data_IF_557128670304
#
_entry.id   IF_557128670304
#
_cell.length_a   1.000
_cell.length_b   1.000
_cell.length_c   1.000
_cell.angle_alpha   90.00
_cell.angle_beta   90.00
_cell.angle_gamma   90.00
#
_symmetry.space_group_name_H-M   'P 1'
#
loop_
_entity.id
_entity.type
_entity.pdbx_description
1 polymer ?
#
# COMPACT_ATOMS: atom_id res chain seq x y z
N UNK A 1 -14.93 49.96 4.95
CA UNK A 1 -14.82 48.43 5.24
C UNK A 1 -13.47 48.51 5.65
N UNK A 2 -13.55 47.81 7.22
CA UNK A 2 -12.49 48.30 7.68
C UNK A 2 -10.95 47.20 7.93
N UNK A 3 -9.91 47.30 7.76
CA UNK A 3 -8.46 46.71 7.78
C UNK A 3 -8.58 46.10 8.64
N UNK A 4 -9.42 45.31 9.60
CA UNK A 4 -9.65 45.04 10.86
C UNK A 4 -10.25 43.11 10.28
N UNK A 5 -11.02 43.36 9.32
CA UNK A 5 -11.48 42.25 8.19
C UNK A 5 -10.62 41.55 7.81
N UNK A 6 -9.40 42.82 6.94
CA UNK A 6 -8.24 42.13 6.41
C UNK A 6 -7.60 41.26 6.81
N UNK A 7 -6.87 41.71 8.31
CA UNK A 7 -6.43 41.07 9.52
C UNK A 7 -6.77 39.72 10.25
N UNK A 8 -7.58 39.66 10.12
CA UNK A 8 -8.50 38.32 10.30
C UNK A 8 -8.29 37.01 9.74
N UNK A 9 -8.47 37.48 8.30
CA UNK A 9 -8.27 36.49 7.49
C UNK A 9 -6.91 35.56 6.86
N UNK A 10 -5.52 36.65 7.50
CA UNK A 10 -4.21 35.86 7.52
C UNK A 10 -3.98 34.94 8.54
N UNK A 11 -4.84 35.27 9.63
CA UNK A 11 -4.65 33.68 10.89
C UNK A 11 -4.92 32.62 10.67
N UNK A 12 -6.33 32.88 9.84
CA UNK A 12 -6.44 31.29 9.30
C UNK A 12 -5.57 30.14 8.32
N UNK A 13 -4.28 30.88 7.59
CA UNK A 13 -3.90 30.20 6.59
C UNK A 13 -2.67 29.40 7.70
N UNK A 14 -2.12 29.40 9.02
CA UNK A 14 -0.86 28.83 9.52
C UNK A 14 -1.56 27.41 10.40
N UNK A 15 -2.70 26.93 10.09
CA UNK A 15 -3.28 25.78 10.75
C UNK A 15 -3.23 24.59 10.01
N UNK A 16 -2.60 24.63 8.94
CA UNK A 16 -2.23 23.36 8.09
C UNK A 16 -0.83 22.94 8.46
N UNK A 17 -1.29 21.67 9.51
CA UNK A 17 -0.67 20.94 10.44
C UNK A 17 -0.97 19.58 9.43
N UNK A 18 -0.05 19.67 8.04
CA UNK A 18 0.28 18.13 7.26
C UNK A 18 0.82 16.98 8.52
N UNK A 19 -0.02 16.68 9.19
CA UNK A 19 0.88 15.29 10.07
C UNK A 19 1.39 14.50 9.11
N UNK A 20 2.98 14.64 8.88
CA UNK A 20 3.61 13.45 7.77
C UNK A 20 3.08 12.30 9.34
N UNK A 21 2.53 11.29 8.93
CA UNK A 21 3.04 9.96 9.51
C UNK A 21 4.00 9.83 9.60
N UNK A 22 4.88 9.12 10.40
CA UNK A 22 6.38 8.24 10.34
C UNK A 22 5.93 6.72 9.94
N UNK A 23 5.69 6.81 9.40
CA UNK A 23 5.97 5.37 8.72
C UNK A 23 7.37 4.50 8.18
N UNK A 24 7.70 4.02 10.22
CA UNK A 24 9.14 3.48 10.24
C UNK A 24 9.89 3.21 8.46
N UNK A 25 10.91 3.83 8.73
CA UNK A 25 12.01 3.41 7.64
C UNK A 25 12.87 2.64 7.35
N UNK A 26 11.83 1.09 7.20
CA UNK A 26 12.47 -0.03 6.57
C UNK A 26 12.41 -0.01 5.43
N UNK A 27 13.61 0.09 4.63
CA UNK A 27 13.84 -0.16 3.50
C UNK A 27 12.91 -0.98 2.51
N UNK A 28 12.02 -0.90 2.49
CA UNK A 28 10.92 -1.56 1.74
C UNK A 28 10.94 -0.92 0.45
N UNK A 29 11.27 -1.89 -0.62
CA UNK A 29 11.27 -1.00 -2.09
C UNK A 29 10.16 -0.84 -2.38
N UNK A 30 8.93 -1.27 -1.80
CA UNK A 30 7.53 -0.99 -2.29
C UNK A 30 6.47 -0.42 -1.24
N UNK A 31 5.75 0.75 -1.40
CA UNK A 31 4.49 1.00 -1.30
C UNK A 31 3.54 0.74 -1.12
N UNK A 32 2.18 -0.03 -1.04
CA UNK A 32 1.04 -0.11 -2.34
C UNK A 32 -0.09 0.47 -1.19
N UNK A 33 -0.80 0.94 -1.70
CA UNK A 33 -2.24 1.35 -1.30
C UNK A 33 -3.39 0.69 -1.78
N UNK A 34 -4.17 -0.48 -1.23
CA UNK A 34 -4.99 -1.07 -2.08
C UNK A 34 -5.64 -1.84 -1.26
N UNK A 35 -6.80 -2.68 -1.99
CA UNK A 35 -7.22 -3.67 -1.68
C UNK A 35 -6.77 -5.35 -1.73
N UNK A 36 -6.75 -6.06 -0.59
CA UNK A 36 -6.34 -7.02 -0.98
C UNK A 36 -7.17 -7.70 -1.44
N UNK A 37 -7.17 -9.28 -2.80
CA UNK A 37 -8.37 -9.89 -2.91
C UNK A 37 -7.33 -10.82 -3.25
N UNK A 38 -8.32 -12.11 -3.51
CA UNK A 38 -7.76 -13.46 -4.13
C UNK A 38 -7.74 -13.36 -5.21
N UNK A 39 -6.54 -13.54 -5.64
CA UNK A 39 -5.88 -14.10 -7.35
C UNK A 39 -6.64 -15.11 -7.38
N UNK A 40 -7.52 -15.41 -8.76
CA UNK A 40 -8.20 -16.57 -9.39
C UNK A 40 -7.33 -18.02 -9.28
N UNK A 41 -7.85 -18.61 -10.13
CA UNK A 41 -7.29 -19.94 -10.18
C UNK A 41 -5.95 -19.92 -11.55
N UNK A 42 -4.49 -19.66 -10.95
CA UNK A 42 -3.72 -19.60 -11.22
C UNK A 42 -2.70 -20.89 -11.39
N UNK A 43 -1.57 -20.88 -12.65
CA UNK A 43 -0.88 -22.28 -12.46
C UNK A 43 0.16 -21.67 -11.69
N UNK A 44 0.24 -20.27 -11.46
CA UNK A 44 1.86 -20.51 -10.57
C UNK A 44 2.11 -20.48 -9.06
N UNK A 45 3.05 -20.96 -8.80
CA UNK A 45 2.62 -21.78 -7.51
C UNK A 45 3.10 -20.86 -6.09
N UNK A 46 3.26 -19.63 -6.53
CA UNK A 46 3.87 -18.71 -5.32
C UNK A 46 3.00 -17.88 -4.94
N UNK A 47 1.21 -18.05 -5.66
CA UNK A 47 0.55 -16.39 -4.93
C UNK A 47 -0.59 -16.97 -5.30
N UNK A 48 -1.63 -16.76 -4.04
CA UNK A 48 -3.32 -16.51 -4.52
C UNK A 48 -3.78 -15.12 -4.07
N UNK A 49 -3.02 -14.53 -3.67
CA UNK A 49 -3.01 -13.11 -3.42
C UNK A 49 -2.82 -11.58 -4.16
N UNK A 50 -3.83 -10.70 -4.52
CA UNK A 50 -2.82 -9.88 -5.59
C UNK A 50 -3.57 -8.16 -4.57
N UNK A 51 -2.80 -7.53 -4.57
CA UNK A 51 -3.66 -5.89 -4.28
C UNK A 51 -3.83 -5.32 -5.28
N UNK A 52 -4.65 -4.35 -5.33
CA UNK A 52 -5.57 -4.01 -6.44
C UNK A 52 -5.50 -2.66 -5.95
N UNK A 53 -3.97 -1.40 -6.27
CA UNK A 53 -3.85 -0.03 -6.37
C UNK A 53 -3.62 0.69 -7.31
N UNK A 54 -4.81 2.02 -6.87
CA UNK A 54 -5.59 2.68 -8.06
C UNK A 54 -6.05 1.68 -9.71
N UNK A 55 -4.94 1.96 -10.55
CA UNK A 55 -5.56 1.10 -11.53
C UNK A 55 -4.42 -0.03 -12.12
N UNK A 56 -3.92 -0.69 -11.41
CA UNK A 56 -2.57 -1.68 -11.03
C UNK A 56 -3.20 -2.68 -10.43
N UNK A 57 -2.81 -3.83 -10.37
CA UNK A 57 -3.04 -5.07 -9.84
C UNK A 57 -1.52 -5.53 -9.38
N UNK A 58 -0.84 -5.58 -8.44
CA UNK A 58 -0.03 -6.73 -8.42
C UNK A 58 -0.38 -7.78 -7.62
N UNK A 59 0.56 -8.71 -8.08
CA UNK A 59 0.88 -10.23 -6.91
C UNK A 59 1.15 -9.79 -5.76
N UNK A 60 0.78 -10.47 -5.32
CA UNK A 60 2.00 -9.97 -3.67
C UNK A 60 1.33 -12.00 -2.75
N UNK A 61 2.46 -11.85 -1.73
CA UNK A 61 2.86 -13.15 -1.08
C UNK A 61 3.25 -12.54 0.35
N UNK A 62 2.86 -13.61 1.06
CA UNK A 62 3.64 -13.05 2.38
C UNK A 62 4.23 -14.53 3.26
N UNK A 63 5.66 -14.46 3.56
CA UNK A 63 6.38 -15.65 4.05
C UNK A 63 5.71 -15.43 5.62
N UNK A 64 5.62 -14.34 6.24
CA UNK A 64 5.16 -14.37 7.60
C UNK A 64 3.96 -13.88 8.01
N UNK A 65 3.27 -13.19 7.26
CA UNK A 65 2.00 -12.57 7.29
C UNK A 65 0.66 -13.28 6.81
N UNK A 66 -0.26 -13.91 7.37
CA UNK A 66 -1.03 -14.16 7.19
C UNK A 66 -2.14 -13.38 6.17
N UNK A 67 -2.12 -13.11 4.98
CA UNK A 67 -2.86 -12.00 3.89
C UNK A 67 -4.79 -12.83 4.34
N UNK A 68 -4.96 -14.15 4.96
CA UNK A 68 -6.03 -14.06 4.80
C UNK A 68 -7.22 -12.49 5.22
N UNK A 69 -6.37 -12.84 6.48
CA UNK A 69 -7.00 -11.93 7.68
C UNK A 69 -7.48 -10.34 7.25
N UNK A 70 -7.16 -10.11 5.71
CA UNK A 70 -6.96 -8.55 5.45
C UNK A 70 -7.77 -9.00 3.86
N UNK A 71 -8.11 -10.25 3.65
CA UNK A 71 -8.77 -10.12 2.41
C UNK A 71 -10.40 -8.92 2.27
N UNK A 72 -10.03 -8.10 0.85
CA UNK A 72 -10.83 -7.69 0.97
C UNK A 72 -11.22 -5.94 1.82
N UNK A 73 -9.84 -6.32 2.48
CA UNK A 73 -9.29 -4.68 3.18
C UNK A 73 -8.79 -3.90 2.75
N UNK A 74 -8.97 -2.50 2.72
CA UNK A 74 -8.12 -1.64 2.30
C UNK A 74 -6.51 -1.45 3.17
N UNK A 75 -5.78 -1.69 2.50
CA UNK A 75 -4.63 -1.48 3.74
C UNK A 75 -3.58 -0.82 2.77
N UNK A 76 -2.38 -0.67 3.48
CA UNK A 76 -1.06 0.14 3.06
C UNK A 76 -0.01 -0.90 3.37
N UNK A 77 0.56 -1.71 2.33
CA UNK A 77 1.54 -2.87 2.38
C UNK A 77 2.64 -2.15 1.93
N UNK A 78 3.61 -2.92 2.77
CA UNK A 78 5.13 -2.44 2.47
C UNK A 78 5.82 -4.35 2.09
N UNK A 79 7.02 -4.24 1.13
CA UNK A 79 7.55 -5.27 0.76
C UNK A 79 8.22 -4.80 -0.21
N UNK A 80 9.45 -6.00 -0.92
CA UNK A 80 10.00 -6.31 -1.63
C UNK A 80 9.56 -7.16 -3.25
N UNK A 81 10.27 -6.59 -4.19
CA UNK A 81 10.29 -6.99 -5.37
C UNK A 81 11.02 -8.38 -5.65
N UNK A 82 10.24 -9.36 -5.61
CA UNK A 82 10.37 -11.17 -5.92
C UNK A 82 10.36 -11.22 -7.34
N UNK A 83 11.39 -12.04 -7.63
CA UNK A 83 11.48 -12.61 -8.91
C UNK A 83 10.27 -13.83 -9.15
N UNK A 84 9.41 -14.37 -10.02
CA UNK A 84 8.80 -14.69 -10.35
C UNK A 84 8.96 -16.38 -10.50
N UNK A 85 8.02 -17.21 -10.94
CA UNK A 85 8.89 -18.62 -10.84
C UNK A 85 9.74 -18.78 -12.13
N UNK A 86 11.04 -19.20 -12.08
CA UNK A 86 12.08 -19.20 -13.00
C UNK A 86 11.38 -20.00 -14.44
N UNK A 87 11.13 -21.21 -13.98
CA UNK A 87 10.78 -22.51 -15.53
C UNK A 87 9.49 -21.59 -16.15
N UNK A 88 8.45 -21.18 -15.41
CA UNK A 88 7.15 -20.96 -16.17
C UNK A 88 6.68 -19.47 -16.52
N UNK A 89 7.92 -18.86 -16.23
CA UNK A 89 7.78 -17.06 -16.64
C UNK A 89 6.65 -16.75 -15.48
N UNK A 90 6.29 -16.55 -14.69
CA UNK A 90 5.12 -16.07 -13.59
C UNK A 90 6.02 -15.04 -13.56
N UNK A 91 4.76 -13.60 -13.35
CA UNK A 91 4.68 -12.36 -13.12
C UNK A 91 5.51 -12.04 -11.84
N UNK A 92 6.72 -11.37 -11.70
CA UNK A 92 7.13 -10.53 -10.57
C UNK A 92 5.90 -10.17 -9.49
N UNK A 93 6.90 -10.87 -7.84
CA UNK A 93 5.59 -10.10 -6.75
C UNK A 93 5.96 -9.63 -6.08
N UNK A 94 5.22 -9.24 -5.17
CA UNK A 94 5.70 -8.44 -3.78
C UNK A 94 5.50 -9.15 -2.73
N UNK A 95 7.08 -9.46 -1.97
CA UNK A 95 7.01 -10.27 -0.76
C UNK A 95 6.67 -9.29 0.43
N UNK A 96 5.33 -9.59 0.54
CA UNK A 96 5.06 -8.57 1.94
C UNK A 96 5.75 -8.64 3.51
N UNK A 97 5.99 -7.59 3.82
CA UNK A 97 6.77 -7.55 5.36
C UNK A 97 5.93 -7.10 6.50
N UNK A 98 4.81 -6.09 6.25
CA UNK A 98 4.37 -5.09 6.80
C UNK A 98 2.75 -4.61 6.12
N UNK A 99 1.86 -5.01 6.88
CA UNK A 99 1.18 -4.51 6.59
C UNK A 99 0.24 -3.80 7.83
N UNK A 100 -0.83 -1.97 7.37
CA UNK A 100 -1.33 -1.24 8.30
C UNK A 100 -2.50 -1.09 7.59
N UNK A 101 -3.88 -1.46 8.55
CA UNK A 101 -5.10 -0.73 8.08
C UNK A 101 -5.39 0.44 7.70
N UNK A 102 -5.76 0.60 6.84
CA UNK A 102 -6.30 2.23 6.67
C UNK A 102 -7.55 2.24 7.32
#
# INVERSE_FOLDING_TARGET
MKIEVLLLCFIIFLFTSCEKEEGIIGEYKYELKGEIQKMGATWYMYGTYQIKSNSATYPIKSSTIDLDKYLNKKVIIWGDPTPGYPIDFGPDYIEVKRIKNK
#
